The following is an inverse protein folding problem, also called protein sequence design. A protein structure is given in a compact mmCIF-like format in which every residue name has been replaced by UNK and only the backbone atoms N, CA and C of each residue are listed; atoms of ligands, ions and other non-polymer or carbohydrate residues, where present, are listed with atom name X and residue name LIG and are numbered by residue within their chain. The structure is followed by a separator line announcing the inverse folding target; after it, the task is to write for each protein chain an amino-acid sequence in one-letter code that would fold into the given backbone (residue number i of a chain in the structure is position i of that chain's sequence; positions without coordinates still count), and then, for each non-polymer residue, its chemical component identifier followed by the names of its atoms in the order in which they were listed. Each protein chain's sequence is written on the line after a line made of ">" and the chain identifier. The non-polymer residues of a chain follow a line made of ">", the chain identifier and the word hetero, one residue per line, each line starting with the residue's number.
data_IF_517230179355
#
_entry.id   IF_517230179355
#
_cell.length_a   1.000
_cell.length_b   1.000
_cell.length_c   1.000
_cell.angle_alpha   90.00
_cell.angle_beta   90.00
_cell.angle_gamma   90.00
#
_symmetry.space_group_name_H-M   'P 1'
#
loop_
_entity.id
_entity.type
_entity.pdbx_description
1 polymer ?
#
# COMPACT_ATOMS: atom_id res chain seq x y z
N UNK A 1 -0.50 -17.65 7.08
CA UNK A 1 -0.77 -18.03 8.50
C UNK A 1 -2.68 -17.44 8.68
N UNK A 2 -2.53 -16.30 9.02
CA UNK A 2 -3.49 -15.29 9.48
C UNK A 2 -4.79 -15.77 9.32
N UNK A 3 -4.91 -15.98 7.14
CA UNK A 3 -6.38 -15.96 6.62
C UNK A 3 -6.67 -17.17 7.13
N UNK A 4 -5.81 -18.58 7.36
CA UNK A 4 -5.83 -19.88 7.27
C UNK A 4 -6.19 -20.00 8.95
N UNK A 5 -5.67 -19.19 9.95
CA UNK A 5 -6.03 -19.38 11.33
C UNK A 5 -7.20 -18.87 11.87
N UNK A 6 -7.99 -17.73 10.92
CA UNK A 6 -9.35 -17.02 11.54
C UNK A 6 -10.45 -17.52 10.50
N UNK A 7 -9.83 -18.44 9.17
CA UNK A 7 -10.89 -18.57 8.63
C UNK A 7 -11.35 -17.78 7.51
N UNK A 8 -11.08 -16.79 7.49
CA UNK A 8 -11.03 -15.34 6.85
C UNK A 8 -10.57 -14.84 5.83
N UNK A 9 -11.16 -13.86 4.84
CA UNK A 9 -10.47 -13.59 3.70
C UNK A 9 -9.38 -12.69 4.06
N UNK A 10 -8.69 -12.35 3.07
CA UNK A 10 -7.00 -11.36 2.87
C UNK A 10 -7.39 -10.00 3.43
N UNK A 11 -8.79 -9.42 2.65
CA UNK A 11 -9.38 -8.95 2.95
C UNK A 11 -9.93 -8.07 4.61
N UNK A 12 -10.14 -9.34 4.82
CA UNK A 12 -10.86 -9.13 6.24
C UNK A 12 -9.28 -9.15 7.13
N UNK A 13 -8.75 -9.75 7.29
CA UNK A 13 -7.33 -9.86 8.29
C UNK A 13 -7.19 -8.74 8.16
N UNK A 14 -6.80 -7.92 6.93
CA UNK A 14 -6.13 -6.37 6.27
C UNK A 14 -7.20 -5.62 7.52
N UNK A 15 -8.31 -5.34 7.12
CA UNK A 15 -9.35 -4.85 7.63
C UNK A 15 -9.30 -4.42 9.35
N UNK A 16 -9.08 -5.96 9.67
CA UNK A 16 -8.88 -6.34 11.16
C UNK A 16 -7.60 -5.33 11.86
N UNK A 17 -6.56 -5.83 10.88
CA UNK A 17 -5.22 -5.22 11.34
C UNK A 17 -5.17 -3.56 11.76
N UNK A 18 -5.72 -3.03 10.60
CA UNK A 18 -5.68 -1.32 10.48
C UNK A 18 -6.58 -1.14 11.79
N UNK A 19 -7.73 -1.72 12.41
CA UNK A 19 -8.79 -1.28 13.61
C UNK A 19 -7.91 -1.45 14.82
N UNK A 20 -6.84 -2.55 15.16
CA UNK A 20 -5.84 -2.89 16.70
C UNK A 20 -5.93 -1.64 17.01
N UNK A 21 -6.63 -0.64 17.40
CA UNK A 21 -6.41 0.82 17.98
C UNK A 21 -6.76 0.62 19.40
N UNK A 22 -7.03 -0.45 20.41
CA UNK A 22 -6.87 -0.58 21.68
C UNK A 22 -6.09 -0.14 22.42
N UNK A 23 -6.78 0.66 23.27
CA UNK A 23 -6.01 1.26 24.78
C UNK A 23 -5.23 0.41 25.70
N UNK A 24 -3.53 0.69 25.67
CA UNK A 24 -3.27 -0.50 26.28
C UNK A 24 -2.42 -1.78 25.83
N UNK A 25 -3.49 -2.10 24.24
CA UNK A 25 -2.88 -3.16 23.67
C UNK A 25 -2.98 -2.95 22.40
N UNK A 26 -2.53 -1.72 21.85
CA UNK A 26 -2.44 -1.23 20.09
C UNK A 26 -1.56 -2.24 19.83
N UNK A 27 -2.04 -2.35 18.37
CA UNK A 27 -0.92 -3.60 17.48
C UNK A 27 -0.14 -1.81 16.81
N UNK A 28 1.10 -2.67 15.88
CA UNK A 28 1.14 -1.79 14.88
C UNK A 28 0.25 -0.58 13.95
N UNK A 29 0.12 0.72 13.99
CA UNK A 29 -0.05 1.12 13.02
C UNK A 29 -0.05 0.47 11.81
N UNK A 30 -1.12 0.29 11.03
CA UNK A 30 -1.38 0.00 9.70
C UNK A 30 -2.55 0.96 9.46
N UNK A 31 -2.65 1.52 7.76
CA UNK A 31 -3.10 2.01 6.48
C UNK A 31 -3.06 1.06 5.89
N UNK A 32 -4.73 0.89 4.63
CA UNK A 32 -5.25 0.34 4.11
C UNK A 32 -5.69 1.24 3.07
N UNK A 33 -5.20 0.92 1.87
CA UNK A 33 -5.32 1.16 0.61
C UNK A 33 -6.19 -0.11 -0.47
N UNK A 34 -7.19 -0.15 -0.93
CA UNK A 34 -7.80 -0.96 -2.24
C UNK A 34 -8.04 0.09 -3.63
N UNK A 35 -7.54 -0.66 -4.20
CA UNK A 35 -7.31 -0.15 -5.52
C UNK A 35 -8.05 -1.46 -6.96
N UNK A 36 -8.43 -1.30 -8.02
CA UNK A 36 -8.52 -1.83 -9.26
C UNK A 36 -7.36 -1.79 -9.96
N UNK A 37 -7.29 -2.41 -11.37
CA UNK A 37 -6.20 -2.18 -12.19
C UNK A 37 -6.62 -1.00 -12.62
N UNK A 38 -7.73 -0.16 -12.70
CA UNK A 38 -8.06 1.00 -13.38
C UNK A 38 -7.58 1.84 -12.59
N UNK A 39 -6.73 2.06 -11.00
CA UNK A 39 -6.80 2.92 -10.21
C UNK A 39 -7.79 3.71 -9.27
N UNK A 40 -8.95 2.94 -9.21
CA UNK A 40 -9.86 3.26 -8.66
C UNK A 40 -9.81 2.75 -7.12
N UNK A 41 -9.69 3.96 -6.33
CA UNK A 41 -9.66 3.28 -4.92
C UNK A 41 -11.13 3.18 -4.69
N UNK A 42 -11.54 2.00 -3.53
CA UNK A 42 -12.66 1.89 -3.30
C UNK A 42 -12.54 1.33 -1.78
N UNK A 43 -11.20 1.62 -1.14
CA UNK A 43 -11.03 1.40 0.03
C UNK A 43 -10.22 2.24 0.56
N UNK A 44 -10.14 2.84 2.13
CA UNK A 44 -9.07 3.60 2.51
C UNK A 44 -9.31 3.50 3.66
N UNK A 45 -7.91 3.78 4.61
CA UNK A 45 -7.77 3.75 5.73
C UNK A 45 -6.72 4.45 5.87
N UNK A 46 -6.19 5.49 6.51
CA UNK A 46 -5.16 6.67 6.38
C UNK A 46 -4.50 6.48 7.28
N UNK A 47 -3.15 6.62 7.51
CA UNK A 47 -2.40 6.99 8.70
C UNK A 47 -1.79 8.18 8.73
N UNK A 48 -1.50 8.64 10.01
CA UNK A 48 -0.85 10.25 10.26
C UNK A 48 0.30 10.79 9.42
N UNK A 49 0.79 9.28 8.65
CA UNK A 49 2.26 9.85 7.95
C UNK A 49 1.56 9.42 6.61
N UNK A 50 0.64 9.09 5.95
CA UNK A 50 -0.05 8.11 4.62
C UNK A 50 -1.53 8.94 4.49
N UNK A 51 -1.32 10.68 3.79
CA UNK A 51 -2.54 10.98 3.12
C UNK A 51 -2.47 10.41 1.94
N UNK A 52 -3.76 9.13 1.72
CA UNK A 52 -4.61 8.60 0.55
C UNK A 52 -5.50 9.48 -0.22
N UNK A 53 -5.23 9.28 -1.38
CA UNK A 53 -5.71 10.68 -2.10
C UNK A 53 -7.00 10.12 -2.21
N UNK A 54 -7.78 11.20 -1.79
CA UNK A 54 -9.60 10.88 -1.83
C UNK A 54 -10.05 11.12 -3.31
N UNK A 55 -9.38 12.18 -4.26
CA UNK A 55 -9.67 11.74 -5.31
C UNK A 55 -8.51 11.81 -6.45
N UNK A 56 -8.44 10.93 -8.16
CA UNK A 56 -6.93 10.56 -8.35
C UNK A 56 -6.66 9.54 -7.79
N UNK A 57 -5.11 9.14 -8.59
CA UNK A 57 -4.46 8.26 -8.07
C UNK A 57 -3.78 8.30 -7.35
N UNK A 58 -3.24 7.31 -6.14
CA UNK A 58 -1.94 7.31 -5.99
C UNK A 58 -0.83 7.20 -6.64
N UNK A 59 0.61 7.87 -6.26
CA UNK A 59 1.84 7.38 -7.01
C UNK A 59 1.90 6.17 -8.27
N UNK A 60 1.87 6.40 -9.05
CA UNK A 60 1.99 4.88 -9.93
C UNK A 60 3.19 4.24 -9.07
N UNK A 61 3.98 4.41 -8.80
CA UNK A 61 5.06 3.50 -7.82
C UNK A 61 4.97 2.88 -7.12
N UNK A 62 3.37 3.03 -6.07
CA UNK A 62 3.28 2.65 -4.96
C UNK A 62 2.98 0.53 -5.23
N UNK A 63 3.61 -0.25 -4.53
CA UNK A 63 3.66 -1.50 -4.33
C UNK A 63 1.69 -2.03 -4.35
N UNK A 64 0.61 -1.29 -4.43
CA UNK A 64 -0.70 -1.44 -4.49
C UNK A 64 -0.46 -1.84 -5.83
N UNK A 65 0.04 -1.09 -7.07
CA UNK A 65 0.10 -1.39 -8.45
C UNK A 65 0.63 -1.83 -9.41
N UNK A 66 2.04 -2.46 -8.47
CA UNK A 66 3.28 -3.22 -9.21
C UNK A 66 2.10 -4.82 -8.53
N UNK A 67 1.11 -5.22 -7.76
CA UNK A 67 1.22 -6.44 -7.69
C UNK A 67 -0.35 -6.64 -8.75
N UNK A 68 -0.48 -6.16 -9.52
CA UNK A 68 -0.84 -6.81 -11.10
C UNK A 68 -0.64 -7.07 -12.09
N UNK A 69 0.91 -6.99 -11.77
CA UNK A 69 2.00 -7.62 -12.55
C UNK A 69 2.10 -8.91 -12.08
N UNK A 70 1.89 -9.71 -10.94
CA UNK A 70 2.35 -10.91 -10.74
C UNK A 70 0.86 -11.23 -9.67
N UNK A 71 -0.58 -11.54 -10.06
CA UNK A 71 -1.57 -11.46 -9.51
C UNK A 71 -1.53 -12.38 -8.73
N UNK A 72 -1.65 -12.59 -6.73
CA UNK A 72 -1.82 -13.60 -6.02
C UNK A 72 -0.57 -13.26 -4.67
N UNK A 73 0.32 -12.70 -5.65
CA UNK A 73 1.26 -12.65 -4.79
C UNK A 73 1.88 -11.43 -4.02
N UNK A 74 2.74 -11.72 -2.88
CA UNK A 74 2.73 -10.53 -1.80
C UNK A 74 3.75 -9.72 -2.75
N UNK A 75 3.63 -8.12 -2.32
CA UNK A 75 4.93 -7.54 -2.82
C UNK A 75 4.82 -6.76 -1.92
N UNK A 76 6.35 -6.89 -1.28
CA UNK A 76 6.98 -5.82 -0.70
C UNK A 76 7.42 -4.86 -0.97
N UNK A 77 7.64 -3.59 -0.50
CA UNK A 77 8.07 -2.12 -0.60
C UNK A 77 8.80 -1.46 0.39
N UNK A 78 9.93 -0.95 0.94
CA UNK A 78 10.23 0.37 1.72
C UNK A 78 10.10 1.70 0.82
N UNK A 79 9.23 2.51 0.95
CA UNK A 79 9.15 3.35 0.05
C UNK A 79 9.00 4.54 1.12
N UNK A 80 9.90 6.13 0.63
CA UNK A 80 9.99 7.24 0.75
C UNK A 80 9.20 8.30 0.31
N UNK A 81 8.93 9.02 1.45
CA UNK A 81 8.37 10.19 0.69
C UNK A 81 9.31 11.38 0.83
N UNK A 82 8.71 12.42 -0.40
CA UNK A 82 9.55 13.51 -0.58
C UNK A 82 9.76 14.56 0.88
N UNK A 83 8.78 14.22 2.09
CA UNK A 83 9.11 15.00 2.92
C UNK A 83 9.96 14.03 4.35
N UNK A 84 10.40 12.91 3.77
CA UNK A 84 11.33 11.90 4.41
C UNK A 84 10.98 10.92 4.85
N UNK A 85 9.59 10.75 5.32
CA UNK A 85 8.75 9.14 6.08
C UNK A 85 8.91 8.19 4.97
N UNK A 86 9.63 7.11 6.12
CA UNK A 86 9.84 5.84 5.17
C UNK A 86 8.49 4.94 5.60
N UNK A 87 8.40 4.56 4.57
CA UNK A 87 6.84 3.35 4.97
C UNK A 87 7.24 2.12 4.50
N UNK A 88 6.97 1.23 5.20
CA UNK A 88 6.96 -0.63 4.77
C UNK A 88 5.26 -0.50 3.66
N UNK A 89 5.45 -0.82 2.64
CA UNK A 89 4.09 -1.01 2.10
C UNK A 89 4.22 -2.59 1.88
N UNK A 90 3.12 -3.45 2.17
CA UNK A 90 2.76 -4.55 1.41
C UNK A 90 1.74 -4.59 0.61
N UNK A 91 1.42 -5.09 -0.18
CA UNK A 91 0.59 -5.26 -1.24
C UNK A 91 0.41 -7.25 -1.75
N UNK A 92 -1.02 -7.29 -1.95
CA UNK A 92 -1.27 -8.25 -2.63
C UNK A 92 -2.87 -8.22 -3.08
N UNK A 93 -2.95 -8.90 -4.41
CA UNK A 93 -4.10 -8.56 -5.22
C UNK A 93 -4.41 -9.53 -4.88
N UNK A 94 -6.28 -9.98 -4.65
CA UNK A 94 -7.37 -10.50 -4.11
C UNK A 94 -7.97 -10.87 -5.61
N UNK A 95 -8.55 -11.96 -6.21
CA UNK A 95 -9.49 -11.96 -6.71
C UNK A 95 -11.03 -12.24 -6.01
N UNK A 96 -12.17 -11.88 -6.59
CA UNK A 96 -13.51 -12.07 -6.32
C UNK A 96 -14.44 -12.72 -6.88
N UNK A 97 -15.31 -13.24 -6.38
CA UNK A 97 -16.27 -14.44 -7.08
C UNK A 97 -16.26 -14.14 -8.82
N UNK A 98 -16.77 -14.59 -9.56
CA UNK A 98 -16.80 -14.45 -10.96
C UNK A 98 -18.00 -14.77 -11.21
N UNK A 99 -19.57 -14.84 -11.40
CA UNK A 99 -20.43 -15.42 -12.06
C UNK A 99 -20.44 -15.92 -13.08
N UNK A 100 -19.20 -16.34 -13.77
CA UNK A 100 -18.98 -16.83 -14.84
C UNK A 100 -17.87 -17.11 -15.36
N UNK A 101 -17.67 -17.60 -16.19
CA UNK A 101 -16.35 -18.39 -17.07
C UNK A 101 -16.14 -16.86 -18.02
N UNK A 102 -17.15 -16.39 -18.98
CA UNK A 102 -16.88 -15.74 -20.13
C UNK A 102 -16.55 -14.21 -19.62
N UNK A 103 -16.55 -13.79 -18.17
CA UNK A 103 -16.75 -12.38 -17.70
C UNK A 103 -15.11 -12.45 -16.91
N UNK A 104 -14.59 -11.12 -17.23
CA UNK A 104 -13.35 -10.81 -17.03
C UNK A 104 -12.64 -11.17 -15.71
N UNK A 105 -12.04 -11.41 -15.43
CA UNK A 105 -11.49 -11.45 -14.11
C UNK A 105 -11.73 -10.32 -12.90
N UNK A 106 -12.19 -10.78 -12.00
CA UNK A 106 -12.32 -9.04 -10.56
C UNK A 106 -10.64 -9.01 -10.07
N UNK A 107 -10.14 -8.78 -10.46
CA UNK A 107 -9.33 -8.41 -9.13
C UNK A 107 -8.60 -7.43 -9.20
N UNK A 108 -8.70 -6.91 -7.30
CA UNK A 108 -8.41 -5.85 -6.90
C UNK A 108 -6.86 -6.03 -6.16
N UNK A 109 -6.28 -5.52 -5.83
CA UNK A 109 -5.30 -5.11 -5.02
C UNK A 109 -5.71 -4.03 -3.78
N UNK A 110 -4.74 -5.27 -2.80
CA UNK A 110 -4.98 -4.67 -0.94
C UNK A 110 -3.48 -4.58 -0.83
N UNK A 111 -3.12 -3.36 0.06
CA UNK A 111 -1.87 -2.59 0.61
C UNK A 111 -2.28 -2.38 1.48
N UNK A 112 -1.44 -3.02 2.78
CA UNK A 112 -1.35 -2.34 4.17
C UNK A 112 0.30 -1.64 3.98
N UNK A 113 -0.10 -0.81 4.84
CA UNK A 113 1.65 0.39 4.85
C UNK A 113 1.86 0.65 6.49
N UNK A 114 2.86 0.66 6.62
CA UNK A 114 3.12 1.17 8.05
C UNK A 114 4.44 1.89 8.12
N UNK A 115 4.31 2.77 9.22
CA UNK A 115 5.62 3.29 9.44
C UNK A 115 6.82 2.28 9.89
N UNK A 116 8.04 2.36 8.34
CA UNK A 116 9.60 1.79 8.51
C UNK A 116 10.23 1.45 10.09
N UNK A 117 9.92 2.38 11.35
CA UNK A 117 10.10 1.72 12.15
C UNK A 117 9.09 0.30 13.16
N UNK A 118 7.91 0.06 12.21
CA UNK A 118 7.49 -0.85 12.54
C UNK A 118 7.83 -2.28 11.95
N UNK A 119 8.40 -2.29 10.91
CA UNK A 119 8.78 -2.90 10.09
C UNK A 119 9.16 -4.83 10.60
N UNK A 120 10.30 -4.53 11.21
CA UNK A 120 11.08 -5.26 12.23
C UNK A 120 10.15 -6.37 12.91
N UNK A 121 8.49 -5.88 12.93
CA UNK A 121 8.14 -6.32 14.24
C UNK A 121 6.79 -7.17 13.09
N UNK A 122 7.03 -7.41 11.84
CA UNK A 122 6.60 -7.80 10.79
C UNK A 122 6.93 -9.30 9.87
N UNK A 123 6.74 -9.68 9.97
CA UNK A 123 7.23 -10.93 8.87
C UNK A 123 8.03 -10.47 7.16
N UNK A 124 7.67 -8.76 7.27
CA UNK A 124 7.42 -8.61 5.54
C UNK A 124 8.91 -7.88 5.84
N UNK A 125 9.38 -6.61 7.07
CA UNK A 125 10.46 -6.54 7.22
C UNK A 125 11.88 -7.29 7.44
N UNK A 126 11.44 -9.18 7.22
CA UNK A 126 12.54 -9.78 7.10
C UNK A 126 13.62 -9.93 6.04
N UNK A 127 14.76 -9.41 6.63
CA UNK A 127 15.92 -9.53 5.67
C UNK A 127 15.51 -8.40 4.75
N UNK A 128 15.07 -7.09 4.95
CA UNK A 128 15.10 -5.93 4.63
C UNK A 128 16.18 -5.00 5.10
N UNK A 129 16.95 -4.39 4.55
CA UNK A 129 17.92 -3.05 5.05
C UNK A 129 16.81 -1.96 5.76
N UNK A 130 16.99 -1.90 7.02
CA UNK A 130 15.46 -0.65 7.49
C UNK A 130 16.41 0.14 8.00
N UNK A 131 18.08 -0.12 8.43
CA UNK A 131 18.65 1.53 8.62
C UNK A 131 18.02 2.83 7.81
N UNK A 132 18.41 4.15 8.22
CA UNK A 132 17.83 5.47 7.92
C UNK A 132 18.55 5.68 6.32
N UNK A 133 19.53 4.90 6.22
CA UNK A 133 20.48 5.68 5.15
C UNK A 133 20.12 3.84 4.10
N UNK A 134 19.45 3.35 4.23
CA UNK A 134 19.11 1.94 3.54
C UNK A 134 18.40 2.67 2.47
N UNK A 135 18.56 2.20 1.10
CA UNK A 135 18.31 2.35 -0.07
C UNK A 135 16.31 2.11 -0.30
N UNK A 136 15.78 3.11 -0.39
CA UNK A 136 14.25 3.32 -0.49
C UNK A 136 13.85 3.38 -1.83
N UNK A 137 13.16 3.09 -2.23
CA UNK A 137 12.22 3.44 -3.28
C UNK A 137 11.33 5.15 -3.38
N UNK A 138 11.82 5.54 -4.11
CA UNK A 138 11.48 7.42 -3.81
C UNK A 138 10.11 7.63 -4.53
N UNK A 139 9.06 7.69 -3.61
CA UNK A 139 7.70 7.82 -4.08
C UNK A 139 7.09 9.30 -3.70
N UNK A 140 5.82 9.32 -3.99
CA UNK A 140 5.14 10.72 -4.06
C UNK A 140 3.36 10.38 -2.76
N UNK A 141 2.51 11.27 -3.04
CA UNK A 141 1.56 11.02 -2.47
C UNK A 141 0.67 11.01 -4.31
N UNK A 142 0.76 11.49 -5.14
CA UNK A 142 0.24 11.81 -6.48
C UNK A 142 0.76 12.59 -7.34
N UNK A 143 1.12 12.41 -8.79
CA UNK A 143 1.95 13.18 -9.53
C UNK A 143 1.36 14.40 -9.44
N UNK A 144 -0.02 15.40 -9.46
CA UNK A 144 -0.48 16.36 -8.43
C UNK A 144 0.11 16.69 -7.79
N UNK A 145 0.95 16.08 -6.79
CA UNK A 145 1.04 16.87 -5.04
C UNK A 145 2.03 16.69 -5.52
N UNK A 146 3.09 15.81 -6.05
CA UNK A 146 4.58 15.16 -5.68
C UNK A 146 5.37 16.38 -6.38
N UNK A 147 6.50 16.99 -5.29
CA UNK A 147 7.28 17.79 -5.41
C UNK A 147 8.98 17.34 -6.23
N UNK A 148 8.78 15.99 -6.58
CA UNK A 148 10.09 15.43 -6.92
C UNK A 148 10.10 15.87 -8.74
N UNK A 149 11.20 16.28 -8.68
CA UNK A 149 11.04 17.19 -10.18
C UNK A 149 12.12 16.02 -11.17
N UNK A 150 12.77 15.24 -10.87
CA UNK A 150 13.48 14.22 -11.99
C UNK A 150 12.71 12.78 -11.89
N UNK A 151 11.13 12.90 -11.64
CA UNK A 151 10.53 11.68 -11.42
C UNK A 151 10.16 10.87 -13.11
N UNK A 152 11.16 10.25 -13.74
CA UNK A 152 10.91 9.46 -15.09
C UNK A 152 9.16 8.65 -15.09
N UNK A 153 8.56 8.62 -13.90
CA UNK A 153 7.32 7.62 -13.83
C UNK A 153 6.49 8.70 -13.52
N UNK A 154 6.42 10.38 -13.67
CA UNK A 154 5.24 11.46 -13.83
C UNK A 154 4.41 11.00 -14.87
N UNK A 155 3.04 11.12 -15.10
CA UNK A 155 2.12 10.81 -15.61
C UNK A 155 1.36 12.47 -15.71
N UNK A 156 1.62 13.11 -14.65
CA UNK A 156 0.77 14.45 -14.72
C UNK A 156 1.96 15.42 -14.28
N UNK A 157 1.39 16.86 -14.13
CA UNK A 157 1.91 18.23 -14.13
C UNK A 157 1.76 18.06 -12.54
N UNK A 158 2.59 18.75 -11.84
CA UNK A 158 2.80 18.91 -10.33
C UNK A 158 1.58 20.34 -10.32
N UNK A 159 0.60 20.15 -9.58
CA UNK A 159 0.07 21.54 -8.98
C UNK A 159 0.31 22.57 -7.90
N UNK A 160 1.26 21.91 -7.07
CA UNK A 160 2.01 22.23 -6.18
C UNK A 160 3.70 22.97 -6.66
N UNK A 161 3.29 24.46 -6.92
CA UNK A 161 4.83 24.99 -6.78
C UNK A 161 5.38 24.74 -5.71
N UNK A 162 6.60 24.61 -6.13
CA UNK A 162 7.97 23.61 -5.16
C UNK A 162 8.82 25.61 -5.31
#
# INVERSE_FOLDING_TARGET
>A
HLVQRFGASYEQVCCRLVSLRRHGAAAIPFGLMRVDAAGFTSKRFPLPQLALPRHGQACPMWAVYQTFQTPGTIVRQLAEFPTGERLLFVARTVEKARPGFVLPRRVLSIMLACDALHADQTVYGDGLDLASTAPAVPVGPSCRLCVRRDCLYREEDAVVDT
#
